data_IF_574285967110
#
_entry.id   IF_574285967110
#
_cell.length_a   1.000
_cell.length_b   1.000
_cell.length_c   1.000
_cell.angle_alpha   90.00
_cell.angle_beta   90.00
_cell.angle_gamma   90.00
#
_symmetry.space_group_name_H-M   'P 1'
#
loop_
_entity.id
_entity.type
_entity.pdbx_description
1 polymer ?
#
# COMPACT_ATOMS: atom_id res chain seq x y z
N UNK A 1 -6.94 -4.18 -5.30
CA UNK A 1 -5.95 -4.28 -4.32
C UNK A 1 -4.39 -4.13 -5.51
N UNK A 2 -3.73 -3.46 -4.87
CA UNK A 2 -1.96 -3.77 -5.13
C UNK A 2 -1.05 -3.95 -4.08
N UNK A 3 -0.73 -5.25 -4.09
CA UNK A 3 0.24 -5.56 -2.67
C UNK A 3 2.04 -5.31 -3.37
N UNK A 4 2.43 -5.50 -2.52
CA UNK A 4 4.17 -6.21 -3.16
C UNK A 4 5.29 -5.53 -1.94
N UNK A 5 6.60 -6.08 -1.96
CA UNK A 5 7.12 -5.21 -1.02
C UNK A 5 7.58 -4.13 -1.03
N UNK A 6 8.25 -3.60 0.15
CA UNK A 6 8.33 -2.37 0.54
C UNK A 6 9.07 -1.73 -0.64
N UNK A 7 9.03 -0.30 -1.19
CA UNK A 7 9.98 -0.12 -2.50
C UNK A 7 9.76 -0.97 -3.74
N UNK A 8 8.60 -1.87 -3.55
CA UNK A 8 8.66 -2.16 -5.39
C UNK A 8 8.02 -1.31 -6.26
N UNK A 9 7.61 -0.27 -6.21
CA UNK A 9 6.91 0.43 -6.68
C UNK A 9 5.64 0.49 -7.09
N UNK A 10 4.32 0.07 -5.98
CA UNK A 10 3.09 0.26 -5.87
C UNK A 10 2.83 1.19 -6.24
N UNK A 11 3.09 2.18 -5.53
CA UNK A 11 2.53 3.82 -5.72
C UNK A 11 2.83 4.45 -7.26
N UNK A 12 3.61 3.75 -7.30
CA UNK A 12 4.00 4.34 -8.79
C UNK A 12 3.21 3.79 -9.88
N UNK A 13 2.47 2.44 -9.54
CA UNK A 13 1.84 2.11 -10.41
C UNK A 13 0.79 2.23 -10.30
N UNK A 14 0.01 2.18 -9.01
CA UNK A 14 -0.73 2.62 -8.37
C UNK A 14 -1.73 4.31 -9.34
N UNK A 15 -0.42 5.01 -9.06
CA UNK A 15 -0.69 6.20 -9.70
C UNK A 15 -0.90 6.22 -11.39
N UNK A 16 -0.11 4.84 -12.20
CA UNK A 16 0.21 5.13 -13.02
C UNK A 16 -1.44 4.46 -14.14
N UNK A 17 -2.15 3.54 -13.33
CA UNK A 17 -3.11 3.36 -13.52
C UNK A 17 -4.19 4.47 -13.60
N UNK A 18 -4.21 5.18 -11.98
CA UNK A 18 -5.13 5.47 -12.15
C UNK A 18 -5.28 7.39 -13.19
N UNK A 19 -3.77 7.86 -13.44
CA UNK A 19 -3.68 8.19 -15.10
C UNK A 19 -4.45 7.80 -15.96
N UNK A 20 -4.40 6.91 -16.33
CA UNK A 20 -5.02 6.24 -17.56
C UNK A 20 -6.39 5.82 -17.50
N UNK A 21 -6.99 5.95 -16.23
CA UNK A 21 -8.91 6.21 -15.95
C UNK A 21 -8.95 7.63 -16.09
N UNK A 22 -8.62 8.68 -16.28
CA UNK A 22 -8.78 10.03 -16.72
C UNK A 22 -10.49 10.41 -16.51
N UNK A 23 -11.13 9.65 -17.37
CA UNK A 23 -12.49 9.88 -17.13
C UNK A 23 -13.07 9.37 -16.47
N UNK A 24 -12.93 8.79 -15.35
CA UNK A 24 -13.46 8.05 -14.26
C UNK A 24 -13.14 8.67 -12.73
N UNK A 25 -13.74 8.86 -12.03
CA UNK A 25 -13.46 8.99 -10.29
C UNK A 25 -12.56 8.05 -9.73
N UNK A 26 -11.31 8.36 -10.24
CA UNK A 26 -10.54 7.20 -9.38
C UNK A 26 -9.88 7.93 -8.23
N UNK A 27 -10.33 6.90 -6.67
CA UNK A 27 -9.37 7.32 -5.82
C UNK A 27 -8.08 6.42 -5.76
N UNK A 28 -6.65 7.11 -5.18
CA UNK A 28 -5.37 6.00 -4.37
C UNK A 28 -5.52 6.64 -3.22
N UNK A 29 -5.61 5.26 -2.45
CA UNK A 29 -5.48 5.14 -0.37
C UNK A 29 -4.46 3.91 -0.74
N UNK A 30 -3.46 5.21 0.42
CA UNK A 30 -2.64 3.94 0.75
C UNK A 30 -3.08 3.37 2.39
N UNK A 31 -2.81 1.82 2.52
CA UNK A 31 -2.64 1.22 3.70
C UNK A 31 -1.78 1.80 4.77
N UNK A 32 -0.54 2.35 4.35
CA UNK A 32 0.19 3.01 5.13
C UNK A 32 -0.84 4.13 6.19
N UNK A 33 -1.51 5.13 5.70
CA UNK A 33 -2.48 6.10 6.37
C UNK A 33 -3.03 5.16 7.59
N UNK A 34 -3.17 3.81 7.79
CA UNK A 34 -4.14 2.92 8.75
C UNK A 34 -3.26 2.50 9.34
N UNK A 35 -1.77 3.04 9.58
CA UNK A 35 -0.87 2.67 10.69
C UNK A 35 -1.58 3.38 12.29
N UNK A 36 -1.09 1.93 13.43
CA UNK A 36 -1.73 2.70 14.72
C UNK A 36 -0.80 3.89 14.65
N UNK A 37 -1.84 4.94 16.08
CA UNK A 37 -1.00 6.29 16.39
C UNK A 37 -0.26 5.87 17.66
N UNK A 38 1.21 6.23 17.40
CA UNK A 38 1.97 5.84 18.15
C UNK A 38 2.24 7.21 19.06
N UNK A 39 1.52 8.04 19.26
CA UNK A 39 2.14 9.34 20.01
C UNK A 39 1.90 8.89 21.51
N UNK A 40 1.06 7.95 21.66
CA UNK A 40 0.85 7.76 23.31
C UNK A 40 1.82 6.67 23.86
N UNK A 41 2.97 6.55 22.87
CA UNK A 41 3.76 5.22 23.35
C UNK A 41 5.50 6.03 23.93
N UNK A 42 6.21 5.36 24.76
CA UNK A 42 7.98 5.93 25.05
C UNK A 42 8.31 6.09 23.95
N UNK A 43 9.05 7.03 23.32
CA UNK A 43 9.91 6.93 22.60
C UNK A 43 10.73 5.98 22.16
N UNK A 44 11.38 5.43 23.33
CA UNK A 44 12.01 3.85 22.78
C UNK A 44 10.97 2.73 22.26
N UNK A 45 9.50 2.92 22.84
CA UNK A 45 8.60 1.43 22.47
C UNK A 45 8.77 2.00 20.54
N UNK A 46 8.51 3.22 20.51
CA UNK A 46 8.32 3.79 18.91
C UNK A 46 9.50 3.23 18.19
N UNK A 47 10.94 3.37 18.51
CA UNK A 47 11.96 2.93 17.43
C UNK A 47 12.10 1.29 17.87
N UNK A 48 11.53 0.81 18.35
CA UNK A 48 11.44 -0.52 18.67
C UNK A 48 10.36 -0.97 17.91
N UNK A 49 8.79 -0.26 17.52
CA UNK A 49 7.97 -0.75 16.68
C UNK A 49 7.66 -1.26 15.80
N UNK A 50 7.83 -2.78 15.19
CA UNK A 50 7.92 -3.23 13.64
C UNK A 50 6.57 -3.09 12.87
N UNK A 51 6.86 -1.83 12.35
CA UNK A 51 5.90 -1.35 11.06
C UNK A 51 5.64 -2.20 9.63
N UNK A 52 6.46 -3.09 9.88
CA UNK A 52 6.62 -3.99 8.35
C UNK A 52 5.67 -5.54 9.18
N UNK A 53 5.18 -5.11 10.49
CA UNK A 53 4.38 -6.65 10.95
C UNK A 53 2.64 -6.45 10.51
N UNK A 54 2.03 -6.73 10.46
CA UNK A 54 0.37 -6.97 9.93
C UNK A 54 -0.22 -6.36 11.00
N UNK A 55 -0.06 -6.42 12.21
CA UNK A 55 -0.52 -5.85 13.43
C UNK A 55 -0.20 -4.35 13.69
N UNK A 56 0.58 -3.94 13.09
CA UNK A 56 1.18 -2.20 12.71
C UNK A 56 -0.31 -1.57 12.19
N UNK A 57 -1.40 -2.46 11.22
CA UNK A 57 -2.19 -1.31 10.57
C UNK A 57 -3.23 -1.99 11.61
N UNK A 58 -4.19 -0.69 11.68
CA UNK A 58 -5.53 -0.66 12.03
C UNK A 58 -6.29 -1.23 10.76
N UNK A 59 -6.39 -2.77 10.60
CA UNK A 59 -6.89 -3.52 9.37
C UNK A 59 -8.67 -3.40 9.94
N UNK A 60 -9.06 -3.23 11.19
CA UNK A 60 -10.41 -3.46 11.30
C UNK A 60 -11.39 -1.67 10.45
N UNK A 61 -10.19 -1.03 11.02
CA UNK A 61 -10.49 0.99 10.55
C UNK A 61 -10.66 0.66 8.94
N UNK A 62 -9.69 0.56 8.44
CA UNK A 62 -9.11 -0.12 6.98
C UNK A 62 -10.36 -0.54 6.07
N UNK A 63 -11.03 -1.74 6.61
CA UNK A 63 -12.12 -2.85 5.84
C UNK A 63 -13.53 -1.68 6.13
N UNK A 64 -13.56 -0.98 7.46
CA UNK A 64 -15.04 -0.46 7.19
C UNK A 64 -15.04 0.80 6.90
N UNK A 65 -13.76 1.12 6.54
CA UNK A 65 -13.67 2.52 5.48
C UNK A 65 -13.89 2.10 3.83
N UNK A 66 -13.51 0.84 3.92
CA UNK A 66 -13.20 0.35 2.01
C UNK A 66 -14.97 0.06 2.29
N UNK A 67 -15.93 -0.87 2.89
CA UNK A 67 -16.86 -0.98 3.18
C UNK A 67 -18.29 0.21 2.69
N UNK A 68 -17.23 1.04 3.90
CA UNK A 68 -18.28 2.13 3.34
C UNK A 68 -18.21 2.80 1.95
N UNK A 69 -17.05 3.15 1.47
CA UNK A 69 -16.65 3.63 0.25
C UNK A 69 -17.56 2.81 -0.68
N UNK A 70 -17.25 1.52 -0.40
CA UNK A 70 -18.02 1.02 -1.81
C UNK A 70 -19.34 1.24 -1.65
N UNK A 71 -20.05 1.28 -0.83
CA UNK A 71 -21.32 1.89 -0.63
C UNK A 71 -21.26 3.79 -1.13
N UNK A 72 -20.39 4.00 -1.69
CA UNK A 72 -21.16 5.55 -1.51
C UNK A 72 -21.04 6.47 -0.57
N UNK A 73 -20.97 5.77 0.29
CA UNK A 73 -20.80 6.33 2.07
C UNK A 73 -19.48 7.45 1.85
N UNK A 74 -19.38 8.77 2.68
CA UNK A 74 -18.57 9.70 2.85
C UNK A 74 -17.43 8.81 4.11
N UNK A 75 -15.93 9.06 3.43
CA UNK A 75 -15.08 8.36 4.42
C UNK A 75 -13.80 9.70 4.76
N UNK A 76 -13.65 9.95 5.74
CA UNK A 76 -12.74 10.71 5.91
C UNK A 76 -10.93 9.72 6.23
N UNK A 77 -10.68 9.66 5.24
CA UNK A 77 -9.09 8.94 4.81
C UNK A 77 -8.15 9.10 6.14
N UNK A 78 -7.68 8.22 7.06
CA UNK A 78 -7.00 9.21 7.91
C UNK A 78 -5.50 9.36 6.87
N UNK A 79 -4.57 10.45 7.86
CA UNK A 79 -3.20 10.77 7.03
C UNK A 79 -2.33 10.30 8.55
N UNK A 80 -1.16 9.49 7.91
CA UNK A 80 -0.11 9.46 8.89
C UNK A 80 1.14 9.91 8.52
N UNK A 81 1.62 10.65 9.67
CA UNK A 81 3.16 11.50 9.92
C UNK A 81 4.12 10.30 10.21
N UNK A 82 4.55 9.65 8.81
CA UNK A 82 5.99 8.65 9.34
C UNK A 82 7.29 9.21 10.13
N UNK A 83 7.10 10.84 10.51
CA UNK A 83 8.46 11.47 11.61
C UNK A 83 8.29 11.41 13.28
N UNK A 84 6.62 11.48 13.17
CA UNK A 84 6.16 11.79 14.24
C UNK A 84 5.34 10.58 14.87
N UNK A 85 5.34 9.62 13.93
CA UNK A 85 4.62 8.73 14.55
C UNK A 85 2.96 8.41 14.45
N UNK A 86 2.75 9.84 13.96
CA UNK A 86 1.51 10.40 14.56
C UNK A 86 0.00 9.41 13.49
N UNK A 87 -0.48 9.44 13.57
CA UNK A 87 -2.30 9.72 13.33
C UNK A 87 -3.26 10.60 13.18
N UNK A 88 -3.36 11.66 11.91
CA UNK A 88 -4.03 12.86 12.25
C UNK A 88 -5.52 12.31 11.65
N UNK A 89 -6.80 12.97 12.22
CA UNK A 89 -7.88 12.67 11.43
C UNK A 89 -7.84 13.17 10.25
N UNK A 90 -8.38 12.73 8.83
CA UNK A 90 -7.82 12.63 7.81
C UNK A 90 -8.20 13.82 6.85
N UNK A 91 -7.50 14.37 5.81
CA UNK A 91 -7.68 15.64 4.72
C UNK A 91 -8.50 15.14 4.04
N UNK A 92 -8.29 13.90 3.43
CA UNK A 92 -8.77 13.34 2.26
C UNK A 92 -10.46 12.42 2.91
N UNK A 93 -11.31 13.13 2.33
CA UNK A 93 -12.79 13.16 2.34
C UNK A 93 -13.24 12.40 0.61
N UNK A 94 -13.63 11.49 1.03
CA UNK A 94 -13.57 10.44 -0.21
C UNK A 94 -15.30 10.24 -0.05
N UNK A 95 -15.88 11.01 -0.98
CA UNK A 95 -17.60 10.70 -1.17
C UNK A 95 -18.29 9.37 -1.75
N UNK A 96 -17.25 9.66 -2.97
CA UNK A 96 -18.07 8.54 -4.17
C UNK A 96 -16.72 8.32 -5.10
N UNK A 97 -16.71 7.22 -5.76
CA UNK A 97 -15.14 6.71 -6.62
C UNK A 97 -15.81 5.79 -6.91
N UNK A 98 -15.79 6.29 -9.05
CA UNK A 98 -15.94 4.82 -9.89
C UNK A 98 -15.10 3.82 -9.25
N UNK A 99 -13.61 4.33 -9.06
CA UNK A 99 -12.60 3.36 -9.45
C UNK A 99 -11.78 3.61 -7.86
N UNK A 100 -11.75 2.54 -6.59
CA UNK A 100 -10.94 2.48 -5.65
C UNK A 100 -9.68 1.84 -5.22
N UNK A 101 -8.74 2.25 -5.64
CA UNK A 101 -7.13 1.74 -5.64
C UNK A 101 -6.33 1.64 -4.15
N UNK A 102 -6.77 0.58 -3.55
CA UNK A 102 -6.08 0.30 -2.63
C UNK A 102 -4.74 0.05 -2.77
N UNK A 103 -3.35 0.60 -1.81
CA UNK A 103 -1.99 -0.08 -2.05
C UNK A 103 -1.75 0.06 -0.93
N UNK A 104 -0.43 -1.12 -1.07
CA UNK A 104 0.05 -0.90 0.39
C UNK A 104 1.03 -2.48 0.24
N UNK A 105 1.95 -2.70 1.26
CA UNK A 105 2.40 -3.96 1.47
C UNK A 105 1.43 -5.41 1.89
N UNK A 106 0.53 -4.59 3.11
CA UNK A 106 -0.79 -6.17 3.56
C UNK A 106 -1.53 -6.01 2.49
N UNK A 107 -1.67 -4.97 1.67
CA UNK A 107 -3.12 -4.90 0.68
C UNK A 107 -3.67 -6.28 0.40
N UNK A 108 -2.54 -7.73 0.00
CA UNK A 108 -3.30 -8.66 -0.25
C UNK A 108 -3.10 -10.34 0.77
N UNK A 109 -2.72 -9.36 2.08
CA UNK A 109 -2.48 -10.21 3.47
C UNK A 109 -3.91 -10.30 4.07
N UNK A 110 -4.75 -9.08 4.31
CA UNK A 110 -6.13 -8.99 4.90
C UNK A 110 -6.96 -9.84 4.04
N UNK A 111 -7.97 -11.28 4.76
CA UNK A 111 -8.68 -12.18 4.09
C UNK A 111 -10.07 -10.87 3.62
N UNK A 112 -10.65 -10.21 4.94
CA UNK A 112 -11.61 -9.32 4.61
C UNK A 112 -11.41 -8.23 2.99
N UNK A 113 -10.17 -7.87 3.19
CA UNK A 113 -9.98 -7.30 1.59
C UNK A 113 -10.55 -7.82 0.52
N UNK A 114 -9.23 -8.87 0.73
CA UNK A 114 -9.30 -9.61 -1.01
C UNK A 114 -11.12 -9.76 -1.31
N UNK A 115 -11.49 -10.11 0.09
CA UNK A 115 -13.13 -10.74 -0.31
C UNK A 115 -13.94 -9.47 -0.76
N UNK A 116 -13.75 -8.00 -0.55
CA UNK A 116 -14.17 -7.20 -1.48
C UNK A 116 -13.46 -6.47 -2.59
N UNK A 117 -12.18 -7.15 -3.28
CA UNK A 117 -11.71 -6.67 -4.70
C UNK A 117 -12.01 -7.08 -5.69
N UNK A 118 -11.73 -6.77 -6.45
CA UNK A 118 -12.51 -7.49 -7.89
C UNK A 118 -11.33 -7.72 -8.52
N UNK A 119 -10.04 -6.93 -8.22
CA UNK A 119 -9.02 -6.99 -8.90
C UNK A 119 -7.51 -6.80 -8.10
N UNK A 120 -6.81 -8.24 -7.78
CA UNK A 120 -5.49 -8.00 -6.72
C UNK A 120 -4.52 -8.22 -7.96
N UNK A 121 -3.29 -7.14 -7.76
CA UNK A 121 -1.90 -7.00 -8.27
C UNK A 121 -1.05 -7.10 -7.04
N UNK A 122 0.00 -7.93 -7.51
CA UNK A 122 1.14 -8.09 -6.44
C UNK A 122 2.11 -7.50 -7.49
N UNK A 123 2.91 -6.50 -6.83
CA UNK A 123 4.36 -5.54 -7.75
C UNK A 123 5.38 -6.31 -7.53
N UNK A 124 6.20 -7.12 -7.99
CA UNK A 124 7.03 -7.48 -8.00
C UNK A 124 8.36 -7.40 -8.45
N UNK A 125 9.83 -7.03 -7.16
CA UNK A 125 10.74 -7.08 -7.62
C UNK A 125 11.65 -7.47 -6.87
N UNK A 126 13.07 -7.29 -7.25
CA UNK A 126 13.81 -8.07 -6.80
C UNK A 126 14.20 -7.70 -5.47
N UNK A 127 15.15 -8.23 -4.10
CA UNK A 127 15.14 -7.48 -3.06
C UNK A 127 16.21 -6.74 -2.86
N UNK A 128 17.26 -6.95 -3.98
CA UNK A 128 19.08 -5.86 -3.93
C UNK A 128 18.08 -4.44 -4.73
N UNK A 129 17.19 -4.93 -5.02
CA UNK A 129 16.78 -3.44 -6.01
C UNK A 129 15.69 -2.55 -5.29
N UNK A 130 14.57 -2.68 -4.64
CA UNK A 130 14.43 -2.71 -3.49
C UNK A 130 15.13 -2.59 -2.09
N UNK A 131 15.90 -2.71 -1.76
CA UNK A 131 16.96 -2.30 -0.46
C UNK A 131 17.16 -1.17 -1.04
N UNK A 132 17.41 -1.04 -1.88
CA UNK A 132 18.82 0.06 -3.09
C UNK A 132 17.67 1.53 -2.52
N UNK A 133 16.13 0.86 -2.99
CA UNK A 133 15.17 1.86 -3.29
C UNK A 133 14.84 2.53 -1.96
N UNK A 134 15.03 1.82 -0.81
CA UNK A 134 14.68 1.80 0.29
C UNK A 134 15.64 3.02 0.65
N UNK A 135 16.82 2.45 0.81
CA UNK A 135 18.40 3.50 1.23
C UNK A 135 18.07 4.58 0.48
N UNK A 136 17.88 4.81 -0.36
CA UNK A 136 17.54 6.30 -0.80
C UNK A 136 16.55 6.79 -0.79
N UNK A 137 15.44 6.35 -0.33
CA UNK A 137 14.12 7.08 0.21
C UNK A 137 14.45 7.33 1.84
N UNK A 138 14.73 6.62 2.84
CA UNK A 138 14.56 6.28 3.99
C UNK A 138 15.88 8.19 4.10
N UNK A 139 17.09 7.65 3.70
CA UNK A 139 18.23 8.43 4.18
C UNK A 139 17.42 9.98 3.86
N UNK A 140 16.77 9.92 2.60
CA UNK A 140 16.52 11.81 2.11
C UNK A 140 15.31 11.87 2.65
N UNK A 141 14.28 10.84 2.93
CA UNK A 141 12.79 11.57 3.26
C UNK A 141 12.73 11.50 4.70
N UNK A 142 13.58 10.81 5.42
CA UNK A 142 13.01 10.15 6.52
C UNK A 142 13.72 10.45 7.63
N UNK A 143 15.13 11.03 7.53
CA UNK A 143 15.92 11.39 7.69
C UNK A 143 16.75 10.17 8.71
N UNK A 144 17.13 8.66 8.39
CA UNK A 144 17.82 7.74 8.76
C UNK A 144 19.20 7.54 8.04
N UNK A 145 20.22 7.45 8.75
CA UNK A 145 21.52 7.10 8.39
C UNK A 145 21.59 5.60 7.82
N UNK A 146 22.29 5.25 6.35
CA UNK A 146 22.87 4.02 6.05
C UNK A 146 22.59 3.00 7.24
N UNK A 147 23.23 2.99 8.40
CA UNK A 147 23.70 1.59 8.99
C UNK A 147 21.96 1.37 9.53
N UNK A 148 21.10 2.00 10.27
CA UNK A 148 19.62 2.18 10.93
C UNK A 148 18.95 1.60 10.30
N UNK A 149 19.24 1.74 8.83
CA UNK A 149 18.64 1.30 7.41
C UNK A 149 18.36 -0.03 6.95
N UNK A 150 19.85 -0.49 7.02
CA UNK A 150 20.55 -2.11 6.87
C UNK A 150 19.68 -2.60 8.25
N UNK A 151 20.29 -2.11 9.59
CA UNK A 151 19.83 -2.66 10.58
C UNK A 151 18.56 -3.07 10.66
N UNK A 152 17.44 -2.02 10.47
CA UNK A 152 15.79 -2.31 10.04
C UNK A 152 15.15 -3.28 9.24
N UNK A 153 16.16 -3.15 8.11
CA UNK A 153 16.03 -4.05 7.32
C UNK A 153 16.10 -5.58 7.45
N UNK A 154 17.49 -5.87 8.36
CA UNK A 154 17.90 -7.25 8.37
C UNK A 154 16.74 -7.77 9.52
N UNK A 155 16.51 -7.05 10.77
CA UNK A 155 15.63 -7.29 11.65
C UNK A 155 13.90 -7.20 11.71
N UNK A 156 13.68 -6.51 10.70
CA UNK A 156 12.50 -5.90 10.98
C UNK A 156 11.90 -6.86 9.25
N UNK A 157 12.44 -5.93 8.28
CA UNK A 157 11.62 -5.58 6.88
C UNK A 157 12.28 -7.31 6.25
N UNK A 158 13.02 -7.76 6.07
CA UNK A 158 13.42 -8.77 5.44
C UNK A 158 12.44 -10.19 6.11
N UNK A 159 12.48 -10.23 7.45
CA UNK A 159 11.80 -11.21 8.11
C UNK A 159 10.06 -11.25 7.68
N UNK A 160 9.59 -10.04 8.12
CA UNK A 160 7.89 -9.58 7.93
C UNK A 160 7.76 -9.99 6.50
N UNK A 161 8.85 -9.59 5.32
CA UNK A 161 8.22 -9.79 3.86
C UNK A 161 8.30 -11.32 3.80
N UNK A 162 9.09 -11.73 3.87
CA UNK A 162 9.65 -13.71 3.99
C UNK A 162 8.26 -14.15 4.64
N UNK A 163 7.86 -13.64 6.08
CA UNK A 163 6.66 -14.30 6.94
C UNK A 163 5.11 -13.87 6.07
N UNK A 164 4.87 -12.70 5.60
CA UNK A 164 3.75 -11.78 5.42
C UNK A 164 3.55 -11.63 3.67
N UNK A 165 4.68 -10.64 3.43
CA UNK A 165 4.13 -9.91 2.10
C UNK A 165 4.56 -11.21 0.78
N UNK A 166 5.36 -11.94 0.77
CA UNK A 166 6.09 -13.05 -0.09
C UNK A 166 4.66 -14.01 -0.14
N UNK A 167 4.21 -14.42 0.95
CA UNK A 167 3.01 -15.73 0.81
C UNK A 167 2.05 -14.99 0.29
N UNK A 168 1.65 -13.65 0.44
CA UNK A 168 0.66 -13.24 -0.08
C UNK A 168 0.23 -12.88 -1.49
N UNK A 169 1.48 -13.14 -2.16
CA UNK A 169 1.59 -12.80 -3.99
C UNK A 169 0.91 -14.25 -4.19
N UNK A 170 0.44 -15.19 -3.78
CA UNK A 170 -0.51 -16.69 -4.13
C UNK A 170 -1.99 -15.98 -4.38
N UNK A 171 -2.02 -14.84 -3.48
CA UNK A 171 -3.93 -14.18 -3.60
C UNK A 171 -3.89 -12.89 -4.99
N UNK A 172 -2.65 -12.73 -5.93
CA UNK A 172 -2.60 -11.71 -6.80
C UNK A 172 -3.25 -12.48 -8.18
N UNK A 173 -4.64 -11.81 -8.63
CA UNK A 173 -5.12 -12.33 -10.10
C UNK A 173 -3.91 -12.33 -11.35
N UNK A 174 -2.56 -11.31 -11.07
CA UNK A 174 -1.77 -10.63 -11.92
C UNK A 174 -0.74 -10.05 -11.25
N UNK A 175 0.95 -10.85 -11.75
CA UNK A 175 2.03 -9.75 -10.91
C UNK A 175 2.89 -9.19 -11.58
N UNK A 176 3.10 -7.99 -11.65
CA UNK A 176 3.57 -6.58 -12.38
C UNK A 176 4.99 -6.79 -11.85
N UNK A 177 6.31 -6.68 -13.10
CA UNK A 177 7.61 -6.59 -12.55
C UNK A 177 7.92 -4.65 -12.24
N UNK A 178 8.09 -4.71 -10.92
CA UNK A 178 8.60 -3.13 -10.58
C UNK A 178 9.47 -2.82 -10.92
N UNK A 179 10.36 -3.75 -11.82
CA UNK A 179 11.86 -3.16 -11.82
C UNK A 179 12.25 -3.04 -13.31
N UNK A 180 11.31 -3.02 -14.17
CA UNK A 180 11.25 -2.44 -15.56
C UNK A 180 9.99 -2.03 -16.29
N UNK A 181 10.32 -2.01 -17.39
CA UNK A 181 8.93 -1.30 -18.12
C UNK A 181 7.65 -2.15 -18.22
N UNK A 182 6.45 -1.60 -17.62
CA UNK A 182 5.27 -1.86 -17.10
C UNK A 182 3.85 -1.37 -18.41
N UNK A 183 4.62 -0.43 -19.47
CA UNK A 183 3.57 -0.13 -20.00
C UNK A 183 2.39 -0.56 -20.65
N UNK A 184 2.75 -2.05 -21.20
CA UNK A 184 2.08 -2.71 -22.10
C UNK A 184 1.13 -3.41 -20.70
N UNK A 185 1.37 -3.80 -19.96
CA UNK A 185 0.39 -4.29 -18.99
C UNK A 185 -0.52 -3.26 -18.48
N UNK A 186 -0.23 -2.47 -17.92
CA UNK A 186 -0.86 -0.67 -17.52
C UNK A 186 -1.95 -0.81 -19.11
N UNK A 187 -1.67 -0.78 -19.83
CA UNK A 187 -2.40 -1.14 -21.41
C UNK A 187 -3.86 -2.08 -21.42
N UNK A 188 -3.32 -3.06 -20.99
CA UNK A 188 -4.15 -4.43 -21.26
C UNK A 188 -5.16 -4.14 -19.70
N UNK A 189 -4.55 -3.77 -18.60
CA UNK A 189 -5.60 -3.70 -17.47
C UNK A 189 -6.00 -2.02 -17.56
N UNK A 190 -5.91 -1.52 -18.19
CA UNK A 190 -6.54 -0.37 -18.67
C UNK A 190 -7.98 -0.84 -19.70
N UNK A 191 -7.89 -1.69 -20.79
CA UNK A 191 -8.44 -2.37 -21.05
C UNK A 191 -9.92 -3.03 -20.62
N UNK A 192 -9.41 -4.11 -19.41
CA UNK A 192 -9.69 -4.82 -18.30
C UNK A 192 -11.21 -4.31 -18.08
N UNK A 193 -10.46 -3.06 -17.61
CA UNK A 193 -11.28 -2.17 -16.00
C UNK A 193 -12.12 -1.51 -16.46
N UNK A 194 -11.85 -0.69 -18.01
CA UNK A 194 -12.88 -0.33 -19.16
C UNK A 194 -14.41 -1.04 -19.20
N UNK A 195 -13.94 -2.58 -19.67
CA UNK A 195 -14.73 -3.45 -19.74
C UNK A 195 -15.42 -3.88 -18.54
N UNK A 196 -15.10 -3.99 -17.53
CA UNK A 196 -16.18 -4.51 -16.59
C UNK A 196 -16.87 -3.18 -15.98
N UNK A 197 -16.34 -2.19 -15.99
CA UNK A 197 -17.02 -0.60 -15.72
C UNK A 197 -18.35 -0.23 -16.24
N UNK A 198 -17.98 -0.63 -17.84
CA UNK A 198 -19.26 -0.73 -18.45
C UNK A 198 -20.51 -1.90 -18.75
N UNK A 199 -20.13 -2.88 -18.07
CA UNK A 199 -20.51 -4.41 -18.20
C UNK A 199 -21.49 -4.77 -16.47
N UNK A 200 -20.84 -3.67 -15.65
CA UNK A 200 -21.33 -3.86 -14.37
C UNK A 200 -21.91 -2.30 -14.11
#
# INVERSE_FOLDING_TARGET
LIGGGTCSGKTTIAKAIGRRLDDLKTVIISHDNYYHDLSSYPPEECKNYNFDHPSAIDAALLVEDVKAMLKGEAVNVPDYDFITHKRSEGTLCVAFADVIILEGIFALYYQDLLELSDLKIFVDTDADIRLTRRLIRDTKDRGYDVEGVLDMYLDKVKPSHDAFIDPSKKNADIIIPGDRDFDKVLYMLNGYLLYELVNH
#
